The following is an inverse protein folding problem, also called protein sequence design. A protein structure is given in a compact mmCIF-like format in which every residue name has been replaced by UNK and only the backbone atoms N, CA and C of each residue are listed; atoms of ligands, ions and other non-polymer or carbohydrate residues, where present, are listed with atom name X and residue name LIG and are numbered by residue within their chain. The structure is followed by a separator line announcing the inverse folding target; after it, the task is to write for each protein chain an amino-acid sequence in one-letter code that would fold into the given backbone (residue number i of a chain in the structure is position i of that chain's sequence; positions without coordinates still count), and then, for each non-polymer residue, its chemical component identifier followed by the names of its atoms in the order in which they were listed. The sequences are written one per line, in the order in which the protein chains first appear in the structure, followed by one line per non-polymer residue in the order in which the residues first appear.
data_IF_724760483889
#
_entry.id   IF_724760483889
#
_cell.length_a   1.000
_cell.length_b   1.000
_cell.length_c   1.000
_cell.angle_alpha   90.00
_cell.angle_beta   90.00
_cell.angle_gamma   90.00
#
_symmetry.space_group_name_H-M   'P 1'
#
loop_
_entity.id
_entity.type
_entity.pdbx_description
1 polymer ?
#
# COMPACT_ATOMS: atom_id res chain seq x y z
N UNK A 1 1.72 3.72 16.28
CA UNK A 1 1.33 5.47 15.64
C UNK A 1 0.26 6.23 16.07
N UNK A 2 -0.28 7.49 16.54
CA UNK A 2 -1.25 8.34 16.80
C UNK A 2 -1.71 8.45 15.50
N UNK A 3 -3.06 8.26 15.41
CA UNK A 3 -3.91 8.99 14.87
C UNK A 3 -3.67 10.54 14.43
N UNK A 4 -3.89 10.70 12.76
CA UNK A 4 -4.40 11.72 12.03
C UNK A 4 -5.28 12.42 12.15
N UNK A 5 -5.82 13.78 11.92
CA UNK A 5 -6.96 14.46 11.44
C UNK A 5 -8.08 14.00 10.50
N UNK A 6 -6.78 13.61 9.70
CA UNK A 6 -7.67 13.46 8.08
C UNK A 6 -8.23 11.98 8.12
N UNK A 7 -9.65 12.18 7.47
CA UNK A 7 -10.65 11.11 7.01
C UNK A 7 -9.92 10.21 5.79
N UNK A 8 -10.51 8.62 5.62
CA UNK A 8 -10.11 8.08 4.82
C UNK A 8 -9.99 8.82 2.98
N UNK A 9 -11.35 9.13 3.44
CA UNK A 9 -11.84 9.95 1.67
C UNK A 9 -11.09 10.95 1.52
N UNK A 10 -10.38 12.12 2.59
CA UNK A 10 -9.53 12.98 2.48
C UNK A 10 -7.91 12.42 2.31
N UNK A 11 -7.26 11.26 2.74
CA UNK A 11 -6.31 10.88 2.31
C UNK A 11 -6.63 10.51 0.29
N UNK A 12 -7.62 9.67 -0.04
CA UNK A 12 -7.90 8.99 -1.28
C UNK A 12 -8.19 10.32 -2.04
N UNK A 13 -8.82 11.26 -2.10
CA UNK A 13 -8.38 12.14 -2.81
C UNK A 13 -7.27 13.06 -2.76
N UNK A 14 -6.42 13.18 -2.07
CA UNK A 14 -4.96 13.56 -1.50
C UNK A 14 -4.04 13.20 -2.68
N UNK A 15 -4.33 11.62 -2.39
CA UNK A 15 -3.48 10.79 -3.73
C UNK A 15 -3.90 10.43 -4.88
N UNK A 16 -4.81 11.62 -5.90
CA UNK A 16 -5.51 11.52 -6.74
C UNK A 16 -5.41 9.95 -7.65
N UNK A 17 -4.66 9.78 -8.01
CA UNK A 17 -4.28 8.57 -9.01
C UNK A 17 -2.85 8.18 -8.25
N UNK A 18 -3.42 5.96 -7.91
CA UNK A 18 -2.44 5.67 -7.15
C UNK A 18 -3.09 4.19 -6.74
N UNK A 19 -2.74 3.62 -5.88
CA UNK A 19 -3.32 2.43 -5.64
C UNK A 19 -3.71 2.46 -4.19
N UNK A 20 -4.78 2.02 -3.50
CA UNK A 20 -5.16 1.59 -2.41
C UNK A 20 -4.73 -0.13 -1.63
N UNK A 21 -3.46 -0.02 -1.34
CA UNK A 21 -3.48 -1.92 -0.82
C UNK A 21 -4.34 -1.99 0.81
N UNK A 22 -5.26 -3.07 0.53
CA UNK A 22 -6.03 -2.92 1.72
C UNK A 22 -5.66 -4.72 2.07
N UNK A 23 -4.51 -5.79 1.77
CA UNK A 23 -4.60 -6.92 1.66
C UNK A 23 -2.97 -7.32 1.66
N UNK A 24 -2.05 -7.87 2.11
CA UNK A 24 -0.68 -8.06 1.78
C UNK A 24 -0.94 -9.60 1.93
N UNK A 25 -0.20 -10.38 1.27
CA UNK A 25 0.27 -12.17 1.64
C UNK A 25 1.40 -11.87 1.58
N UNK A 26 2.27 -13.02 2.37
CA UNK A 26 4.01 -13.68 2.27
C UNK A 26 4.41 -12.50 3.76
N UNK A 27 4.44 -12.19 4.25
CA UNK A 27 5.09 -11.22 5.52
C UNK A 27 6.14 -12.69 5.97
N UNK A 28 5.85 -13.72 6.53
CA UNK A 28 6.95 -14.64 6.29
C UNK A 28 7.93 -14.97 5.55
N UNK A 29 7.49 -14.72 4.52
CA UNK A 29 9.45 -14.73 3.50
C UNK A 29 9.31 -13.92 2.78
N UNK A 30 8.74 -13.14 2.47
CA UNK A 30 8.49 -11.69 1.62
C UNK A 30 9.56 -10.35 2.40
N UNK A 31 9.97 -10.43 3.61
CA UNK A 31 10.78 -9.52 4.22
C UNK A 31 12.17 -9.93 4.66
N UNK A 32 13.52 -9.50 4.69
CA UNK A 32 13.99 -9.24 5.06
C UNK A 32 14.42 -8.65 6.41
N UNK A 33 14.20 -8.67 7.40
CA UNK A 33 14.34 -8.02 8.80
C UNK A 33 15.65 -7.19 9.11
N UNK A 34 16.72 -7.71 8.38
CA UNK A 34 17.78 -7.38 8.56
C UNK A 34 18.34 -6.15 7.92
N UNK A 35 17.73 -6.48 6.50
CA UNK A 35 18.25 -5.14 5.58
C UNK A 35 17.09 -4.08 5.63
N UNK A 36 16.00 -4.62 5.99
CA UNK A 36 14.49 -3.96 6.22
C UNK A 36 13.92 -4.36 4.31
N UNK A 37 14.51 -4.73 3.48
CA UNK A 37 14.04 -4.80 2.73
C UNK A 37 13.06 -5.50 2.35
N UNK A 38 11.79 -5.90 1.52
CA UNK A 38 10.19 -6.45 1.42
C UNK A 38 10.13 -6.61 -0.25
N UNK A 39 9.36 -7.56 -0.12
CA UNK A 39 8.95 -7.96 -1.74
C UNK A 39 7.78 -8.99 -1.89
N UNK A 40 6.28 -8.17 -1.22
CA UNK A 40 4.96 -8.70 -0.86
C UNK A 40 4.23 -9.05 -1.86
N UNK A 41 3.03 -9.82 -2.32
CA UNK A 41 1.90 -9.66 -2.87
C UNK A 41 0.65 -9.11 -2.38
N UNK A 42 0.20 -8.23 -3.10
CA UNK A 42 -1.02 -7.52 -2.94
C UNK A 42 -1.79 -7.37 -3.61
N UNK A 43 -2.70 -6.67 -2.37
CA UNK A 43 -4.36 -6.97 -3.02
C UNK A 43 -4.99 -5.47 -2.78
N UNK A 44 -6.02 -4.79 -3.63
CA UNK A 44 -6.73 -3.54 -3.40
C UNK A 44 -7.32 -3.11 -4.53
N UNK A 45 -7.79 -1.93 -4.60
CA UNK A 45 -8.31 -0.69 -5.41
C UNK A 45 -7.49 -0.16 -6.36
N UNK A 46 -8.05 0.78 -7.60
CA UNK A 46 -6.88 1.56 -7.96
C UNK A 46 -8.05 3.00 -7.57
N UNK A 47 -6.87 3.94 -7.16
CA UNK A 47 -7.49 5.37 -6.87
C UNK A 47 -7.59 5.74 -8.70
N UNK A 48 -8.50 6.47 -8.79
CA UNK A 48 -8.58 8.00 -10.16
C UNK A 48 -9.41 8.69 -9.86
N UNK A 49 -8.66 10.07 -9.65
CA UNK A 49 -9.49 11.33 -9.89
C UNK A 49 -9.88 11.13 -8.06
N UNK A 50 -8.95 10.78 -7.05
CA UNK A 50 -9.56 10.63 -5.74
C UNK A 50 -10.21 10.01 -5.08
N UNK A 51 -11.00 8.32 -6.48
CA UNK A 51 -11.99 7.77 -6.02
C UNK A 51 -11.68 5.95 -6.57
N UNK A 52 -11.80 5.41 -5.21
CA UNK A 52 -11.52 4.04 -5.32
C UNK A 52 -12.13 3.84 -6.70
N UNK A 53 -11.38 2.86 -7.27
CA UNK A 53 -12.18 2.04 -8.89
C UNK A 53 -11.86 0.53 -8.87
N UNK A 54 -11.55 0.29 -10.01
CA UNK A 54 -11.11 -1.20 -10.04
C UNK A 54 -10.35 -1.71 -9.01
N UNK A 55 -10.62 -3.26 -8.67
CA UNK A 55 -10.13 -4.15 -7.72
C UNK A 55 -8.78 -4.37 -8.55
N UNK A 56 -7.59 -4.83 -8.13
CA UNK A 56 -6.44 -5.12 -8.26
C UNK A 56 -6.25 -6.42 -7.23
N UNK A 57 -5.51 -7.38 -8.34
CA UNK A 57 -5.28 -8.62 -7.31
C UNK A 57 -3.63 -9.28 -7.63
N UNK A 58 -2.65 -10.01 -7.18
CA UNK A 58 -1.89 -10.29 -7.40
C UNK A 58 -0.57 -9.40 -8.21
N UNK A 59 -0.51 -8.20 -6.98
CA UNK A 59 0.50 -7.50 -7.83
C UNK A 59 1.84 -7.76 -6.73
N UNK A 60 2.83 -7.28 -6.89
CA UNK A 60 3.93 -7.33 -6.07
C UNK A 60 4.22 -6.27 -5.86
N UNK A 61 4.25 -5.53 -4.54
CA UNK A 61 4.96 -4.65 -3.89
C UNK A 61 6.44 -4.47 -3.38
N UNK A 62 7.63 -4.06 -4.17
CA UNK A 62 8.90 -4.38 -3.12
C UNK A 62 9.50 -3.00 -2.69
N UNK A 63 10.12 -2.93 -1.82
CA UNK A 63 10.44 -1.33 -0.89
C UNK A 63 11.81 -1.76 -0.23
N UNK A 64 11.91 -0.85 0.78
CA UNK A 64 12.75 -0.91 1.90
C UNK A 64 12.24 0.00 2.74
N UNK A 65 12.10 -0.52 4.36
CA UNK A 65 12.05 0.03 5.17
C UNK A 65 12.83 1.30 6.00
N UNK A 66 14.14 1.06 5.94
CA UNK A 66 15.19 1.81 6.32
C UNK A 66 15.83 2.80 5.74
N UNK A 67 15.51 2.62 4.33
CA UNK A 67 15.84 3.89 3.36
C UNK A 67 14.85 4.62 2.90
N UNK A 68 14.87 5.98 3.77
CA UNK A 68 13.85 7.23 3.77
C UNK A 68 14.40 7.95 2.39
#
# INVERSE_FOLDING_TARGET
MKSGDKSLSELLYAVHDGIYVNSIVGWHAGIDEISGSFSLQASGFCIKNGFIKDPFNMVVISGNFLIY
#
